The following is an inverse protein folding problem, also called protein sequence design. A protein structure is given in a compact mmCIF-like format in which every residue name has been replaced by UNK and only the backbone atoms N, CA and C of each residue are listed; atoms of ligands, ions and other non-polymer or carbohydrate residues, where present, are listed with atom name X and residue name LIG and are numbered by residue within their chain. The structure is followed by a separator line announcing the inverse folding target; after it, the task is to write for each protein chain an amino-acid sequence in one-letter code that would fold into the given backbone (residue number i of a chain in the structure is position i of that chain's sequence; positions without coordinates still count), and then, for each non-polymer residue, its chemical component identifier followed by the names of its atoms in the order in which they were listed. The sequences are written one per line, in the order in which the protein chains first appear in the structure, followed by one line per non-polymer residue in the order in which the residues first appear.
data_IF_239536166893
#
_entry.id   IF_239536166893
#
_cell.length_a   1.000
_cell.length_b   1.000
_cell.length_c   1.000
_cell.angle_alpha   90.00
_cell.angle_beta   90.00
_cell.angle_gamma   90.00
#
_symmetry.space_group_name_H-M   'P 1'
#
loop_
_entity.id
_entity.type
_entity.pdbx_description
1 polymer ?
#
# COMPACT_ATOMS: atom_id res chain seq x y z
N UNK A 1 -3.78 -38.43 5.41
CA UNK A 1 -3.39 -38.72 6.28
C UNK A 1 -1.25 -38.08 6.31
N UNK A 2 -0.68 -38.81 4.91
CA UNK A 2 0.45 -38.09 5.07
C UNK A 2 1.38 -36.71 5.41
N UNK A 3 0.26 -36.02 5.24
CA UNK A 3 0.10 -34.20 5.81
C UNK A 3 0.44 -34.08 7.16
N UNK A 4 -0.24 -35.04 8.48
CA UNK A 4 -0.59 -35.11 9.15
C UNK A 4 0.86 -35.72 10.04
N UNK A 5 1.07 -36.59 9.26
CA UNK A 5 2.49 -37.36 9.97
C UNK A 5 3.89 -36.31 9.55
N UNK A 6 3.89 -35.63 8.19
CA UNK A 6 4.83 -34.93 8.21
C UNK A 6 4.85 -33.68 9.26
N UNK A 7 3.69 -33.20 9.23
CA UNK A 7 3.28 -31.97 10.37
C UNK A 7 3.92 -32.67 11.91
N UNK A 8 4.06 -33.73 12.66
CA UNK A 8 3.92 -34.30 13.58
C UNK A 8 5.89 -34.29 13.20
N UNK A 9 6.43 -34.77 12.64
CA UNK A 9 7.88 -34.82 12.06
C UNK A 9 8.46 -33.36 12.15
N UNK A 10 7.60 -31.99 11.93
CA UNK A 10 7.99 -31.15 12.07
C UNK A 10 8.20 -30.17 10.60
N UNK A 11 8.24 -31.13 9.89
CA UNK A 11 8.54 -31.42 8.35
C UNK A 11 7.12 -30.39 7.74
N UNK A 12 7.19 -29.17 8.05
CA UNK A 12 6.07 -28.17 7.47
C UNK A 12 5.94 -28.24 5.93
N UNK A 13 6.97 -27.95 5.25
CA UNK A 13 6.80 -27.89 3.82
C UNK A 13 6.03 -29.28 3.14
N UNK A 14 6.75 -30.22 3.66
CA UNK A 14 5.98 -31.51 2.95
C UNK A 14 4.52 -31.61 3.03
N UNK A 15 4.10 -31.17 4.86
CA UNK A 15 2.51 -31.60 4.85
C UNK A 15 1.80 -30.54 4.50
N UNK A 16 2.40 -29.05 4.03
CA UNK A 16 1.77 -28.12 2.93
C UNK A 16 1.54 -28.88 1.64
N UNK A 17 2.64 -29.50 1.04
CA UNK A 17 2.65 -30.03 -0.38
C UNK A 17 1.38 -31.60 -0.20
N UNK A 18 1.50 -32.35 0.68
CA UNK A 18 0.65 -33.36 1.22
C UNK A 18 -0.83 -33.06 1.17
N UNK A 19 -1.21 -32.04 2.20
CA UNK A 19 -2.40 -31.17 2.28
C UNK A 19 -3.27 -30.88 1.06
N UNK A 20 -2.23 -30.08 0.19
CA UNK A 20 -2.66 -29.39 -0.78
C UNK A 20 -2.67 -30.49 -1.97
N UNK A 21 -2.31 -32.05 -2.15
CA UNK A 21 -2.68 -32.69 -2.93
C UNK A 21 -4.00 -33.21 -2.39
N UNK A 22 -4.47 -33.55 -1.23
CA UNK A 22 -5.81 -33.76 -0.56
C UNK A 22 -6.63 -33.17 -1.23
N UNK A 23 -6.49 -31.47 -0.88
CA UNK A 23 -7.33 -30.65 -1.63
C UNK A 23 -8.29 -30.63 -2.88
N UNK A 24 -6.79 -30.89 -3.21
CA UNK A 24 -6.93 -31.46 -5.59
C UNK A 24 -7.33 -31.98 -5.98
N UNK A 25 -7.49 -33.38 -5.00
CA UNK A 25 -8.44 -34.77 -5.51
C UNK A 25 -10.43 -33.89 -5.26
N UNK A 26 -10.44 -33.15 -4.78
CA UNK A 26 -11.81 -32.33 -4.51
C UNK A 26 -12.93 -33.83 -4.09
N UNK A 27 -12.49 -34.20 -2.71
CA UNK A 27 -13.40 -35.34 -2.41
C UNK A 27 -14.84 -34.90 -2.40
N UNK A 28 -15.66 -33.70 -2.34
CA UNK A 28 -16.68 -33.37 -1.95
C UNK A 28 -17.10 -33.43 -0.82
N UNK A 29 -16.43 -33.63 -0.06
CA UNK A 29 -17.03 -33.64 1.82
C UNK A 29 -16.45 -32.51 2.46
N UNK A 30 -17.37 -31.53 2.48
CA UNK A 30 -16.25 -29.93 2.78
C UNK A 30 -16.58 -30.42 4.47
N UNK A 31 -16.14 -31.07 4.93
CA UNK A 31 -16.19 -31.37 6.43
C UNK A 31 -14.50 -31.83 6.56
N UNK A 32 -13.98 -32.47 5.59
CA UNK A 32 -12.58 -32.89 5.00
C UNK A 32 -11.91 -31.82 4.76
N UNK A 33 -12.49 -31.25 3.71
CA UNK A 33 -11.98 -29.97 3.24
C UNK A 33 -11.67 -28.89 3.88
N UNK A 34 -12.29 -28.91 4.80
CA UNK A 34 -12.31 -28.02 5.91
C UNK A 34 -11.39 -28.01 7.16
N UNK A 35 -11.09 -29.79 7.38
CA UNK A 35 -10.17 -29.75 8.26
C UNK A 35 -8.52 -30.01 7.20
N UNK A 36 -8.87 -30.17 6.28
CA UNK A 36 -7.31 -29.78 5.27
C UNK A 36 -6.90 -28.97 4.97
N UNK A 37 -8.24 -28.02 5.17
CA UNK A 37 -7.70 -26.65 5.12
C UNK A 37 -6.99 -26.17 6.28
N UNK A 38 -7.45 -26.49 7.38
CA UNK A 38 -7.20 -26.51 8.46
C UNK A 38 -5.94 -26.39 9.06
N UNK A 39 -5.45 -27.60 8.77
CA UNK A 39 -4.17 -28.26 9.08
C UNK A 39 -3.13 -27.91 7.94
N UNK A 40 -3.33 -27.46 6.59
CA UNK A 40 -2.02 -26.58 5.90
C UNK A 40 -2.01 -25.35 6.23
N UNK A 41 -2.84 -24.23 6.62
CA UNK A 41 -2.86 -23.34 7.55
C UNK A 41 -2.63 -23.21 8.44
N UNK A 42 -2.14 -24.70 9.67
CA UNK A 42 -1.25 -24.60 10.59
C UNK A 42 0.32 -25.19 9.94
N UNK A 43 0.14 -26.14 8.58
CA UNK A 43 1.66 -25.85 8.66
C UNK A 43 2.20 -24.47 8.17
N UNK A 44 1.54 -23.65 7.32
CA UNK A 44 1.46 -22.54 6.61
C UNK A 44 2.24 -21.43 7.51
N UNK A 45 1.59 -21.20 9.20
CA UNK A 45 1.67 -20.67 10.15
C UNK A 45 2.93 -21.24 10.70
N UNK A 46 3.53 -22.33 11.02
CA UNK A 46 4.87 -22.70 11.37
C UNK A 46 6.13 -22.65 10.97
N UNK A 47 5.85 -22.34 9.25
CA UNK A 47 6.76 -21.53 7.84
C UNK A 47 6.39 -19.74 8.43
N UNK A 48 5.75 -19.54 8.92
CA UNK A 48 6.12 -18.19 8.96
C UNK A 48 4.78 -17.33 7.95
N UNK A 49 4.26 -18.03 6.44
CA UNK A 49 3.39 -17.65 5.81
C UNK A 49 2.30 -17.41 6.03
N UNK A 50 2.13 -16.46 7.01
CA UNK A 50 1.02 -15.63 8.01
C UNK A 50 -0.55 -15.42 6.94
N UNK A 51 -0.12 -14.95 5.49
CA UNK A 51 -1.03 -14.30 4.66
C UNK A 51 -2.09 -15.64 4.31
N UNK A 52 -1.05 -17.13 3.46
CA UNK A 52 -1.04 -18.10 3.24
C UNK A 52 -2.04 -18.65 4.22
N UNK A 53 -1.57 -19.10 6.07
CA UNK A 53 -2.14 -19.41 6.88
C UNK A 53 -3.67 -18.95 6.97
N UNK A 54 -3.76 -17.55 6.43
CA UNK A 54 -4.68 -16.91 6.74
C UNK A 54 -5.94 -17.29 5.80
N UNK A 55 -5.49 -16.96 4.68
CA UNK A 55 -6.38 -17.38 3.50
C UNK A 55 -7.04 -18.60 3.38
N UNK A 56 -6.54 -19.94 3.96
CA UNK A 56 -6.64 -21.30 4.37
C UNK A 56 -8.08 -21.50 5.52
N UNK A 57 -7.26 -20.74 7.04
CA UNK A 57 -8.15 -20.12 7.69
C UNK A 57 -9.82 -19.72 7.09
N UNK A 58 -9.76 -18.09 6.27
CA UNK A 58 -11.02 -18.06 5.71
C UNK A 58 -11.63 -19.46 5.09
N UNK A 59 -11.06 -19.75 4.04
CA UNK A 59 -11.72 -20.63 3.53
C UNK A 59 -12.22 -21.71 4.36
N UNK A 60 -11.45 -22.47 4.94
CA UNK A 60 -12.01 -23.56 6.28
C UNK A 60 -13.47 -23.17 6.82
N UNK A 61 -13.33 -21.74 7.36
CA UNK A 61 -14.58 -21.12 8.20
C UNK A 61 -15.91 -20.52 7.01
N UNK A 62 -15.29 -20.52 5.39
CA UNK A 62 -16.54 -20.08 4.98
C UNK A 62 -17.40 -21.69 4.62
N UNK A 63 -16.42 -22.76 4.46
CA UNK A 63 -16.67 -24.28 4.47
C UNK A 63 -17.68 -24.55 5.36
N UNK A 64 -16.91 -24.06 6.72
CA UNK A 64 -17.47 -24.63 8.11
C UNK A 64 -17.66 -23.69 9.13
N UNK A 65 -18.32 -22.82 9.03
CA UNK A 65 -18.44 -21.32 10.05
C UNK A 65 -18.19 -22.09 11.66
N UNK A 66 -18.69 -22.72 11.68
CA UNK A 66 -18.92 -23.63 13.59
C UNK A 66 -17.13 -24.40 13.50
N UNK A 67 -15.95 -24.06 13.23
CA UNK A 67 -14.72 -24.67 13.02
C UNK A 67 -14.07 -24.19 13.41
N UNK A 68 -14.13 -24.01 15.02
CA UNK A 68 -13.67 -23.30 16.13
C UNK A 68 -11.84 -23.49 15.85
N UNK A 69 -11.52 -24.54 15.00
CA UNK A 69 -9.95 -24.12 15.13
C UNK A 69 -9.56 -23.77 13.91
N UNK A 70 -10.15 -23.66 12.69
CA UNK A 70 -9.77 -22.74 11.49
C UNK A 70 -9.78 -21.06 12.30
N UNK A 71 -11.20 -20.95 13.25
CA UNK A 71 -11.23 -19.62 13.58
C UNK A 71 -10.22 -19.13 14.38
N UNK A 72 -9.47 -20.42 15.69
CA UNK A 72 -8.24 -19.94 16.50
C UNK A 72 -6.84 -19.56 15.41
N UNK A 73 -6.74 -20.39 14.28
CA UNK A 73 -6.07 -20.28 13.40
C UNK A 73 -5.99 -18.59 12.79
N UNK A 74 -6.99 -18.82 11.98
CA UNK A 74 -7.20 -17.20 11.61
C UNK A 74 -6.84 -16.16 12.73
N UNK A 75 -7.55 -16.12 14.00
CA UNK A 75 -7.19 -15.43 14.62
C UNK A 75 -5.85 -15.26 14.94
N UNK A 76 -4.96 -15.83 15.34
CA UNK A 76 -3.42 -15.73 15.57
C UNK A 76 -2.87 -15.33 14.12
N UNK A 77 -3.25 -15.72 12.74
CA UNK A 77 -2.16 -15.03 11.45
C UNK A 77 -2.79 -13.62 12.19
N UNK A 78 -4.12 -13.04 12.41
CA UNK A 78 -3.81 -11.54 12.38
C UNK A 78 -3.52 -11.04 13.81
N UNK A 79 -3.00 -11.59 14.48
CA UNK A 79 -2.15 -11.51 15.77
C UNK A 79 -0.75 -11.09 15.17
N UNK A 80 -0.32 -12.12 14.37
CA UNK A 80 1.28 -12.26 13.76
C UNK A 80 1.15 -10.98 12.82
N UNK A 81 0.80 -11.06 12.14
CA UNK A 81 0.02 -9.72 10.86
C UNK A 81 -0.14 -8.07 11.72
N UNK A 82 0.06 -8.02 12.85
CA UNK A 82 -0.68 -6.95 13.88
C UNK A 82 -1.66 -6.37 13.27
N UNK A 83 -2.88 -7.11 13.12
CA UNK A 83 -4.18 -6.65 12.23
C UNK A 83 -5.41 -7.19 13.47
N UNK A 84 -5.01 -6.32 15.00
CA UNK A 84 -5.30 -6.57 16.26
C UNK A 84 -7.02 -6.62 16.38
N UNK A 85 -7.94 -5.31 15.10
CA UNK A 85 -9.31 -5.66 15.14
C UNK A 85 -9.56 -6.75 14.71
N UNK A 86 -9.04 -6.89 13.73
CA UNK A 86 -9.36 -8.58 12.43
C UNK A 86 -9.42 -9.52 13.98
N UNK A 87 -8.17 -9.13 14.58
CA UNK A 87 -8.25 -10.71 15.70
C UNK A 87 -8.78 -10.82 16.57
N UNK A 88 -9.77 -9.30 16.95
CA UNK A 88 -10.19 -9.06 18.31
C UNK A 88 -11.71 -9.96 17.54
N UNK A 89 -12.15 -9.43 16.12
CA UNK A 89 -13.59 -10.00 15.71
C UNK A 89 -13.70 -11.09 15.62
N UNK A 90 -12.14 -12.08 15.27
CA UNK A 90 -12.65 -13.23 14.72
C UNK A 90 -12.43 -13.88 16.24
N UNK A 91 -11.55 -13.13 17.47
CA UNK A 91 -11.74 -13.92 19.26
C UNK A 91 -13.23 -13.81 19.39
N UNK A 92 -14.36 -12.77 19.22
CA UNK A 92 -15.44 -13.14 19.33
C UNK A 92 -16.48 -13.93 19.04
N UNK A 93 -16.10 -14.37 17.47
CA UNK A 93 -17.12 -15.03 16.46
C UNK A 93 -16.75 -16.72 17.08
N UNK A 94 -15.38 -16.97 17.40
CA UNK A 94 -14.99 -17.94 18.14
C UNK A 94 -16.03 -18.23 19.67
N UNK A 95 -16.12 -17.40 20.26
CA UNK A 95 -16.30 -17.18 21.39
C UNK A 95 -18.13 -17.56 21.73
N UNK A 96 -18.76 -17.16 20.52
CA UNK A 96 -19.98 -17.02 20.05
C UNK A 96 -20.04 -18.77 19.89
N UNK A 97 -19.22 -19.15 19.60
CA UNK A 97 -19.15 -20.77 19.60
C UNK A 97 -19.03 -21.96 20.77
N UNK A 98 -17.87 -21.52 21.25
CA UNK A 98 -17.04 -21.87 22.45
C UNK A 98 -16.83 -20.44 23.37
N UNK A 99 -17.88 -20.24 24.28
CA UNK A 99 -17.58 -18.86 25.42
C UNK A 99 -16.54 -19.35 26.64
N UNK A 100 -16.09 -20.58 26.51
CA UNK A 100 -14.69 -21.03 27.65
C UNK A 100 -13.28 -21.41 27.28
N UNK A 101 -13.34 -21.05 25.70
CA UNK A 101 -12.01 -21.58 24.44
C UNK A 101 -10.90 -20.69 24.99
N UNK A 102 -9.98 -21.04 26.01
CA UNK A 102 -9.15 -20.34 26.92
C UNK A 102 -8.34 -19.71 26.09
N UNK A 103 -8.03 -20.31 24.62
CA UNK A 103 -6.89 -19.46 23.54
C UNK A 103 -8.00 -18.04 23.10
N UNK A 104 -8.70 -18.26 22.94
CA UNK A 104 -9.64 -16.73 22.38
C UNK A 104 -9.52 -15.85 23.42
N UNK A 105 -9.89 -16.37 24.45
CA UNK A 105 -9.81 -15.21 25.74
C UNK A 105 -8.69 -14.51 25.32
N UNK A 106 -7.62 -15.19 25.80
CA UNK A 106 -6.32 -14.67 25.58
C UNK A 106 -5.82 -13.71 25.18
N UNK A 107 -5.98 -14.39 23.79
CA UNK A 107 -5.53 -13.69 22.77
C UNK A 107 -6.36 -12.63 22.51
N UNK A 108 -7.54 -12.18 22.45
CA UNK A 108 -8.53 -11.06 22.37
C UNK A 108 -8.01 -10.52 23.80
N UNK A 109 -7.53 -10.95 25.05
CA UNK A 109 -7.11 -9.87 26.00
C UNK A 109 -5.85 -9.38 25.78
N UNK A 110 -4.71 -10.09 24.96
CA UNK A 110 -3.75 -9.66 24.24
C UNK A 110 -3.79 -8.42 23.21
N UNK A 111 -4.90 -8.83 22.01
CA UNK A 111 -5.30 -7.97 21.76
C UNK A 111 -5.67 -6.94 21.59
N UNK A 112 -6.75 -6.94 22.45
CA UNK A 112 -7.24 -5.62 23.18
C UNK A 112 -5.87 -4.55 23.82
N UNK A 113 -5.76 -5.25 24.49
CA UNK A 113 -3.74 -4.80 25.67
C UNK A 113 -3.14 -4.38 23.85
N UNK A 114 -2.89 -4.64 23.07
CA UNK A 114 -1.96 -4.16 22.21
C UNK A 114 -2.65 -3.20 21.27
N UNK A 115 -4.28 -3.14 20.93
CA UNK A 115 -4.51 -2.49 20.41
C UNK A 115 -4.78 -1.13 21.51
N UNK A 116 -4.79 -1.23 22.69
CA UNK A 116 -4.90 -0.20 23.65
C UNK A 116 -3.73 0.60 23.72
N UNK A 117 -2.62 -0.59 23.68
CA UNK A 117 -1.13 -0.10 23.82
C UNK A 117 -0.71 0.98 22.73
N UNK A 118 -1.09 0.40 21.39
CA UNK A 118 -1.48 1.21 20.11
C UNK A 118 -2.20 2.97 19.98
N UNK A 119 -3.46 2.79 20.47
CA UNK A 119 -4.28 3.87 20.92
C UNK A 119 -3.42 4.69 22.12
N UNK A 120 -3.04 3.95 23.44
CA UNK A 120 -2.00 4.64 24.65
C UNK A 120 -0.73 5.58 24.00
N UNK A 121 0.05 4.71 22.75
CA UNK A 121 1.02 5.11 22.03
C UNK A 121 0.44 5.91 21.16
N UNK A 122 -0.79 6.22 20.84
CA UNK A 122 -1.37 7.32 20.21
C UNK A 122 -1.47 8.49 20.52
N UNK A 123 -2.18 8.40 21.66
CA UNK A 123 -2.25 9.47 22.75
C UNK A 123 -1.69 9.89 23.34
N UNK A 124 -0.40 9.15 24.53
CA UNK A 124 0.62 9.54 23.79
C UNK A 124 1.52 10.22 23.00
N UNK A 125 1.72 9.63 22.16
CA UNK A 125 2.39 10.41 20.75
C UNK A 125 1.89 12.05 20.58
N UNK A 126 0.48 12.45 20.94
CA UNK A 126 -0.43 13.63 21.11
C UNK A 126 1.04 14.87 21.80
N UNK A 127 1.36 13.97 22.96
CA UNK A 127 2.17 14.79 23.93
C UNK A 127 3.25 14.41 23.71
N UNK A 128 3.76 13.29 23.58
CA UNK A 128 5.20 12.95 23.78
C UNK A 128 5.73 12.84 22.14
N UNK A 129 5.05 13.36 21.12
CA UNK A 129 5.97 13.70 19.58
C UNK A 129 7.15 14.75 20.17
N UNK A 130 7.14 15.48 20.73
CA UNK A 130 7.96 16.32 21.40
C UNK A 130 9.76 15.65 21.67
N UNK A 131 9.62 14.35 22.03
CA UNK A 131 10.35 13.54 22.66
C UNK A 131 11.23 12.79 21.88
N UNK A 132 10.65 11.41 21.25
CA UNK A 132 10.95 10.02 20.31
C UNK A 132 11.23 10.42 19.38
N UNK A 133 12.10 11.62 18.76
CA UNK A 133 13.36 11.65 17.61
C UNK A 133 14.45 11.11 18.13
N UNK A 134 14.80 9.97 18.52
CA UNK A 134 15.65 9.18 19.15
C UNK A 134 15.22 7.60 19.41
N UNK A 135 15.84 7.01 18.14
CA UNK A 135 15.55 5.70 18.52
C UNK A 135 15.44 4.62 17.15
N UNK A 136 15.63 4.59 15.84
CA UNK A 136 16.35 4.39 15.01
C UNK A 136 15.87 5.01 13.30
N UNK A 137 16.84 5.46 12.66
CA UNK A 137 16.55 6.37 11.44
C UNK A 137 16.19 5.25 10.59
N UNK A 138 15.31 5.88 9.73
CA UNK A 138 15.06 5.36 8.36
C UNK A 138 14.88 6.57 7.81
N UNK A 139 16.10 7.42 7.54
CA UNK A 139 15.93 9.16 7.41
C UNK A 139 14.69 9.39 6.61
N UNK A 140 15.01 8.61 5.38
CA UNK A 140 13.58 9.12 4.49
C UNK A 140 11.96 8.71 4.22
N UNK A 141 11.41 8.06 5.77
CA UNK A 141 10.07 8.27 5.55
C UNK A 141 9.72 8.91 6.79
N UNK A 142 10.61 9.38 8.29
CA UNK A 142 9.98 10.10 8.73
C UNK A 142 10.02 11.96 8.19
N UNK A 143 10.76 12.00 6.69
CA UNK A 143 10.80 13.25 5.52
C UNK A 143 9.24 13.45 5.03
N UNK A 144 8.80 12.15 4.91
CA UNK A 144 7.34 12.29 4.41
C UNK A 144 6.45 12.28 5.10
N UNK A 145 6.41 11.51 6.29
CA UNK A 145 5.45 11.73 7.03
C UNK A 145 5.37 13.13 7.98
N UNK A 146 6.56 14.02 7.98
CA UNK A 146 6.44 15.15 8.49
C UNK A 146 5.85 16.37 7.53
N UNK A 147 6.01 15.88 6.25
CA UNK A 147 5.84 16.26 4.92
C UNK A 147 3.82 16.21 4.72
N UNK A 148 3.22 15.24 5.46
CA UNK A 148 1.69 14.64 5.23
C UNK A 148 1.62 14.04 3.55
N UNK A 149 2.78 13.58 2.83
CA UNK A 149 2.71 13.04 1.74
C UNK A 149 2.23 11.60 2.02
N UNK A 150 1.22 10.84 1.21
CA UNK A 150 0.35 10.09 1.30
C UNK A 150 1.40 8.60 0.06
N UNK A 151 1.60 7.70 0.49
CA UNK A 151 2.52 6.63 -0.58
C UNK A 151 1.44 5.42 -0.66
N UNK A 152 1.36 4.73 -1.52
CA UNK A 152 0.62 4.00 -2.33
C UNK A 152 2.15 2.26 -2.37
N UNK A 153 1.80 1.69 -1.13
CA UNK A 153 2.93 0.41 -1.39
C UNK A 153 2.34 -0.23 -2.27
N UNK A 154 2.92 -0.46 -3.65
CA UNK A 154 2.47 -2.27 -4.02
C UNK A 154 3.48 -3.32 -3.61
N UNK A 155 3.18 -4.04 -3.40
CA UNK A 155 4.19 -5.27 -3.09
C UNK A 155 5.06 -5.50 -3.69
N UNK A 156 6.00 -5.40 -4.02
CA UNK A 156 7.23 -5.87 -4.65
C UNK A 156 7.82 -7.41 -3.72
N UNK A 157 8.10 -8.10 -4.46
CA UNK A 157 8.35 -9.66 -4.06
C UNK A 157 9.86 -10.27 -3.88
N UNK A 158 10.81 -9.16 -4.17
CA UNK A 158 12.22 -9.30 -4.41
C UNK A 158 13.14 -8.72 -3.04
N UNK A 159 13.58 -9.37 -2.15
CA UNK A 159 14.87 -9.72 -1.15
C UNK A 159 16.32 -9.43 -1.99
N UNK A 160 16.60 -8.30 -1.78
CA UNK A 160 18.05 -7.78 -2.22
C UNK A 160 18.73 -7.04 -1.37
N UNK A 161 19.80 -7.42 -0.87
CA UNK A 161 21.40 -7.32 -0.21
C UNK A 161 21.50 -6.25 -0.61
N UNK A 162 22.02 -5.32 0.82
CA UNK A 162 22.66 -4.16 1.04
C UNK A 162 24.14 -3.94 0.65
N UNK A 163 24.68 -2.82 -0.13
CA UNK A 163 25.86 -2.48 -0.52
C UNK A 163 26.04 -1.24 0.30
N UNK A 164 27.01 -0.75 0.99
CA UNK A 164 27.36 0.31 1.77
C UNK A 164 28.09 1.57 0.71
N UNK A 165 27.40 3.06 0.85
CA UNK A 165 28.37 3.77 0.18
C UNK A 165 27.42 5.27 0.08
N UNK A 166 27.41 6.18 1.02
CA UNK A 166 27.10 7.58 0.79
C UNK A 166 25.79 7.95 0.26
N UNK A 167 25.02 8.38 1.29
CA UNK A 167 24.03 9.58 1.35
C UNK A 167 23.19 9.77 0.01
N UNK A 168 22.65 8.56 -0.28
CA UNK A 168 21.48 8.80 -1.22
C UNK A 168 20.07 7.66 0.11
N UNK A 169 19.36 9.09 0.14
CA UNK A 169 17.71 8.36 1.03
C UNK A 169 17.60 7.45 -0.11
N UNK A 170 18.41 6.15 0.46
CA UNK A 170 17.63 4.74 -0.30
C UNK A 170 16.28 4.62 0.63
N UNK A 171 15.36 4.05 0.30
CA UNK A 171 13.82 4.04 0.07
C UNK A 171 13.91 2.07 0.34
N UNK A 172 14.62 1.58 1.03
CA UNK A 172 15.24 0.37 0.79
C UNK A 172 13.52 -0.78 0.74
N UNK A 173 12.43 -0.44 0.51
CA UNK A 173 11.30 -0.84 -0.04
C UNK A 173 10.88 -0.43 -1.41
N UNK A 174 11.71 0.23 -2.09
CA UNK A 174 11.08 1.20 -3.34
C UNK A 174 12.16 0.72 -4.47
N UNK A 175 12.81 -0.42 -4.44
CA UNK A 175 13.65 -0.98 -5.40
C UNK A 175 13.24 -2.31 -6.53
N UNK A 176 12.23 -0.95 -7.63
CA UNK A 176 12.57 -1.47 -9.05
C UNK A 176 11.34 -1.60 -10.23
N UNK A 177 10.39 -0.97 -9.14
CA UNK A 177 9.37 -0.69 -10.39
C UNK A 177 9.38 0.97 -11.28
N UNK A 178 9.92 1.74 -10.61
CA UNK A 178 9.84 3.32 -11.20
C UNK A 178 9.93 3.12 -12.55
N UNK A 179 9.44 3.26 -13.86
CA UNK A 179 9.46 3.04 -14.87
C UNK A 179 10.54 4.07 -15.92
N UNK A 180 10.95 4.63 -14.67
CA UNK A 180 12.84 5.25 -15.22
C UNK A 180 14.01 5.38 -14.88
N UNK A 181 13.85 4.52 -13.25
CA UNK A 181 14.60 3.82 -12.44
C UNK A 181 15.21 5.14 -11.46
N UNK A 182 14.77 6.88 -11.68
CA UNK A 182 14.91 7.80 -10.80
C UNK A 182 13.87 7.63 -9.59
N UNK A 183 14.71 7.84 -8.74
CA UNK A 183 14.87 8.12 -7.17
C UNK A 183 14.12 9.61 -6.66
N UNK A 184 13.51 9.89 -5.64
CA UNK A 184 13.19 10.67 -4.58
C UNK A 184 14.91 11.36 -3.89
N UNK A 185 15.14 12.34 -4.01
CA UNK A 185 16.45 12.70 -3.55
C UNK A 185 16.11 13.82 -2.42
N UNK A 186 16.94 14.05 -1.39
CA UNK A 186 17.31 15.01 -0.34
C UNK A 186 18.59 16.01 -0.86
N UNK A 187 18.17 17.06 -0.71
CA UNK A 187 18.88 18.45 -0.87
C UNK A 187 19.95 18.66 0.35
N UNK A 188 20.80 19.66 0.22
CA UNK A 188 21.63 20.02 1.39
C UNK A 188 21.15 20.97 2.10
N UNK A 189 19.86 21.15 1.82
CA UNK A 189 18.76 21.92 2.65
C UNK A 189 17.62 21.26 3.52
N UNK A 190 17.58 20.12 3.02
CA UNK A 190 16.74 19.36 3.64
C UNK A 190 14.96 18.93 2.76
N UNK A 191 15.04 19.77 1.54
CA UNK A 191 14.05 19.42 1.09
C UNK A 191 13.93 18.59 -0.01
N UNK A 192 12.84 17.68 -0.27
CA UNK A 192 12.52 16.77 -1.10
C UNK A 192 12.53 17.18 -2.82
N UNK A 193 13.24 16.84 -3.67
CA UNK A 193 13.18 16.70 -5.36
C UNK A 193 12.30 15.43 -5.69
N UNK A 194 11.36 15.05 -6.74
CA UNK A 194 10.98 14.00 -6.94
C UNK A 194 10.70 13.98 -8.27
N UNK A 195 10.76 12.42 -9.07
CA UNK A 195 10.65 12.08 -10.32
C UNK A 195 9.07 12.28 -10.30
N UNK A 196 8.95 13.24 -10.90
CA UNK A 196 7.33 13.48 -11.51
C UNK A 196 6.83 13.28 -13.23
N UNK A 197 5.69 12.15 -13.15
CA UNK A 197 5.22 12.02 -14.17
C UNK A 197 4.22 12.64 -15.14
N UNK A 198 4.26 13.60 -16.05
CA UNK A 198 3.46 14.61 -16.66
C UNK A 198 2.91 13.62 -18.21
N UNK A 199 0.90 13.83 -17.90
CA UNK A 199 0.88 12.98 -18.75
C UNK A 199 -0.31 13.75 -19.73
N UNK A 200 -0.30 13.43 -21.20
CA UNK A 200 -0.64 13.98 -21.89
C UNK A 200 -1.97 13.29 -22.92
N UNK A 201 -3.17 12.96 -22.09
CA UNK A 201 -4.22 12.36 -22.75
C UNK A 201 -4.49 12.35 -24.44
N UNK A 202 -4.59 13.67 -24.52
CA UNK A 202 -5.19 14.15 -25.99
C UNK A 202 -4.31 13.59 -27.17
N UNK A 203 -2.63 13.24 -27.04
CA UNK A 203 -1.82 12.79 -27.66
C UNK A 203 -1.02 11.80 -27.52
N UNK A 204 -1.84 11.00 -26.45
CA UNK A 204 -1.23 9.83 -25.74
C UNK A 204 0.50 9.87 -25.39
N UNK A 205 0.97 11.26 -25.22
CA UNK A 205 2.00 11.07 -24.93
C UNK A 205 2.43 11.33 -23.04
N UNK A 206 4.09 11.49 -22.90
CA UNK A 206 4.26 11.56 -21.43
C UNK A 206 5.52 12.35 -21.35
N UNK A 207 5.91 12.99 -20.34
CA UNK A 207 6.91 13.67 -20.08
C UNK A 207 7.23 13.46 -18.85
N UNK A 208 8.63 12.87 -18.80
CA UNK A 208 9.56 12.92 -17.45
C UNK A 208 10.30 13.98 -16.69
N UNK A 209 9.93 14.54 -15.44
CA UNK A 209 10.58 15.37 -14.73
C UNK A 209 11.88 14.81 -13.32
N UNK A 210 13.01 14.43 -14.19
CA UNK A 210 13.45 13.36 -13.28
C UNK A 210 13.65 14.00 -11.38
N UNK A 211 13.85 15.76 -11.39
CA UNK A 211 14.13 15.98 -9.82
C UNK A 211 13.21 17.50 -10.18
N UNK A 212 11.98 17.37 -9.52
CA UNK A 212 11.11 17.98 -9.58
C UNK A 212 11.00 18.67 -8.22
N UNK A 213 11.70 19.74 -7.59
CA UNK A 213 12.18 20.50 -6.36
C UNK A 213 10.48 20.27 -5.67
N UNK A 214 10.12 20.33 -4.53
CA UNK A 214 9.03 20.18 -3.84
C UNK A 214 8.51 21.51 -3.45
N UNK A 215 9.47 22.41 -3.20
CA UNK A 215 8.74 23.90 -3.34
C UNK A 215 8.57 24.55 -4.63
N UNK A 216 9.55 24.07 -5.88
CA UNK A 216 9.06 24.69 -6.85
C UNK A 216 7.29 24.37 -7.59
N UNK A 217 6.72 25.74 -8.15
CA UNK A 217 5.58 25.69 -8.83
C UNK A 217 5.59 24.77 -9.72
N UNK A 218 4.49 24.42 -10.16
CA UNK A 218 4.17 23.65 -11.68
C UNK A 218 4.08 24.41 -13.04
N UNK A 219 3.97 25.93 -12.82
CA UNK A 219 3.87 27.27 -13.71
C UNK A 219 5.47 27.05 -14.21
N UNK A 220 6.48 27.27 -12.94
CA UNK A 220 7.83 27.32 -13.72
C UNK A 220 8.50 26.47 -14.39
N UNK A 221 7.99 24.73 -14.09
CA UNK A 221 8.01 23.75 -15.00
C UNK A 221 7.58 23.90 -15.81
N UNK A 222 6.22 24.09 -16.83
CA UNK A 222 5.40 24.13 -17.51
C UNK A 222 5.99 25.29 -18.33
N UNK A 223 6.69 26.30 -17.88
CA UNK A 223 7.13 27.34 -18.75
C UNK A 223 8.73 26.60 -19.34
N UNK A 224 9.27 26.07 -18.54
CA UNK A 224 10.36 25.69 -18.79
C UNK A 224 10.16 24.46 -19.87
N UNK A 225 9.70 23.31 -19.92
CA UNK A 225 8.63 21.92 -20.63
C UNK A 225 8.33 22.47 -22.15
N UNK A 226 7.55 23.81 -21.97
CA UNK A 226 7.00 24.26 -23.28
C UNK A 226 7.38 25.54 -24.17
N UNK A 227 8.88 25.58 -23.22
CA UNK A 227 9.03 26.75 -23.76
C UNK A 227 9.56 26.60 -25.44
N UNK A 228 9.71 25.61 -26.04
CA UNK A 228 9.32 25.21 -27.19
C UNK A 228 8.55 24.39 -27.14
N UNK A 229 7.51 24.39 -28.80
CA UNK A 229 5.94 23.69 -28.74
C UNK A 229 6.87 22.53 -29.39
N UNK A 230 5.80 21.33 -28.38
CA UNK A 230 6.42 20.04 -29.24
C UNK A 230 5.60 19.33 -30.27
N UNK A 231 6.76 19.04 -30.82
CA UNK A 231 6.02 18.11 -32.03
C UNK A 231 5.12 17.62 -32.93
N UNK A 232 4.59 16.81 -31.30
CA UNK A 232 3.19 16.66 -31.68
C UNK A 232 2.26 17.48 -31.40
N UNK A 233 2.01 18.76 -31.13
CA UNK A 233 1.11 19.82 -30.62
C UNK A 233 0.92 20.73 -32.03
N UNK A 234 1.08 19.74 -32.85
CA UNK A 234 0.75 20.50 -33.98
C UNK A 234 -0.45 21.63 -34.00
N UNK A 235 -1.23 22.22 -32.89
CA UNK A 235 -2.36 22.93 -33.31
C UNK A 235 -2.04 24.31 -31.99
N UNK A 236 -0.66 23.97 -31.86
CA UNK A 236 -0.01 24.59 -30.83
C UNK A 236 -0.65 25.27 -29.72
N UNK A 237 -1.70 24.69 -28.96
CA UNK A 237 -2.78 25.01 -27.52
C UNK A 237 -2.07 24.40 -26.53
N UNK A 238 -0.81 23.63 -26.39
CA UNK A 238 0.03 23.56 -25.17
C UNK A 238 1.25 24.49 -24.70
N UNK A 239 0.69 25.94 -24.53
CA UNK A 239 0.89 26.71 -24.12
C UNK A 239 0.98 26.67 -22.83
N UNK A 240 2.03 27.52 -21.73
CA UNK A 240 2.22 27.10 -20.29
C UNK A 240 0.69 27.77 -19.66
N UNK A 241 0.37 28.80 -20.00
CA UNK A 241 -0.88 29.99 -19.30
C UNK A 241 -1.80 28.83 -19.91
N UNK A 242 -2.29 28.22 -21.05
CA UNK A 242 -3.55 28.02 -21.64
C UNK A 242 -3.22 26.24 -20.93
N UNK A 243 -2.87 25.49 -20.13
CA UNK A 243 -2.88 24.32 -19.36
C UNK A 243 -3.89 24.24 -18.46
N UNK A 244 -4.37 22.96 -18.35
CA UNK A 244 -5.07 22.87 -16.96
C UNK A 244 -4.45 21.79 -16.07
N UNK A 245 -4.40 21.28 -14.90
CA UNK A 245 -3.58 20.28 -14.60
C UNK A 245 -4.52 19.61 -13.29
N UNK A 246 -4.42 18.53 -13.70
CA UNK A 246 -5.44 17.48 -12.58
C UNK A 246 -4.66 16.01 -12.63
N UNK A 247 -4.89 15.95 -10.94
CA UNK A 247 -4.98 14.31 -10.80
C UNK A 247 -6.21 13.08 -10.28
N UNK A 248 -6.17 11.90 -10.42
CA UNK A 248 -7.15 11.31 -10.51
C UNK A 248 -7.17 10.82 -9.12
N UNK A 249 -8.65 10.30 -8.46
CA UNK A 249 -8.59 9.65 -7.25
C UNK A 249 -9.40 8.65 -7.84
N UNK A 250 -8.36 7.51 -8.09
CA UNK A 250 -8.99 6.32 -8.59
C UNK A 250 -10.00 5.37 -8.03
N UNK A 251 -9.87 5.39 -6.79
CA UNK A 251 -10.69 5.06 -5.26
C UNK A 251 -11.77 5.35 -5.96
N UNK A 252 -12.44 6.64 -6.21
CA UNK A 252 -13.72 7.48 -6.37
C UNK A 252 -14.16 7.85 -7.96
N UNK A 253 -13.05 7.35 -8.89
CA UNK A 253 -12.97 7.98 -9.77
C UNK A 253 -13.35 9.72 -10.37
N UNK A 254 -13.25 10.88 -9.45
CA UNK A 254 -12.90 11.73 -9.19
C UNK A 254 -11.61 12.26 -9.32
N UNK A 255 -11.85 13.53 -10.50
CA UNK A 255 -10.77 13.94 -11.11
C UNK A 255 -10.72 15.12 -9.86
N UNK A 256 -9.31 15.89 -10.21
CA UNK A 256 -8.68 17.57 -8.95
C UNK A 256 -8.08 18.07 -9.68
N UNK A 257 -8.60 19.29 -10.09
CA UNK A 257 -8.03 20.33 -10.43
C UNK A 257 -6.84 20.88 -10.29
N UNK A 258 -5.72 20.61 -10.05
CA UNK A 258 -4.60 21.38 -9.55
C UNK A 258 -4.29 23.06 -10.05
N UNK A 259 -3.85 23.76 -9.30
CA UNK A 259 -3.99 24.78 -9.47
C UNK A 259 -2.16 25.42 -10.07
N UNK A 260 -1.86 25.68 -11.40
CA UNK A 260 -0.06 25.54 -11.66
C UNK A 260 0.52 26.78 -10.41
N UNK A 261 -0.02 27.50 -9.98
CA UNK A 261 0.69 27.78 -9.28
C UNK A 261 1.39 27.46 -7.82
N UNK A 262 0.76 26.47 -7.91
CA UNK A 262 0.98 25.53 -6.56
C UNK A 262 2.00 24.58 -6.59
N UNK A 263 3.05 24.56 -5.89
CA UNK A 263 4.11 23.77 -5.20
C UNK A 263 3.79 22.31 -5.58
N UNK A 264 4.91 21.88 -5.44
CA UNK A 264 4.43 19.97 -5.78
C UNK A 264 3.87 19.45 -4.62
N UNK A 265 4.71 20.05 -3.46
CA UNK A 265 4.25 19.91 -2.02
C UNK A 265 3.15 19.87 -1.24
N UNK A 266 2.57 21.21 -1.68
CA UNK A 266 1.19 21.81 -1.63
C UNK A 266 0.09 20.92 -2.34
N UNK A 267 0.62 19.74 -3.67
CA UNK A 267 -0.86 19.12 -4.11
C UNK A 267 -0.16 17.68 -3.07
N UNK A 268 1.26 17.17 -3.18
CA UNK A 268 1.64 15.95 -2.38
C UNK A 268 0.66 16.23 -1.11
N UNK A 269 0.44 16.98 -0.42
CA UNK A 269 -0.08 17.01 0.80
C UNK A 269 -1.52 17.05 0.77
N UNK A 270 -2.51 16.75 -0.25
CA UNK A 270 -3.72 16.87 -0.22
C UNK A 270 -4.24 15.19 0.00
N UNK A 271 -5.31 15.30 0.74
CA UNK A 271 -5.83 14.11 1.46
C UNK A 271 -6.84 12.99 0.47
N UNK A 272 -6.53 13.91 -0.97
CA UNK A 272 -6.71 12.56 -1.77
C UNK A 272 -5.64 12.33 -2.79
N UNK A 273 -4.78 12.93 -2.65
CA UNK A 273 -3.58 12.71 -3.46
C UNK A 273 -2.72 11.50 -3.03
N UNK A 274 -2.37 10.77 -3.58
CA UNK A 274 -1.71 9.71 -3.07
C UNK A 274 -0.48 8.92 -4.38
N UNK A 275 0.75 9.20 -3.90
CA UNK A 275 1.84 8.82 -4.23
C UNK A 275 1.99 6.95 -5.37
N UNK A 276 1.95 7.21 -6.30
CA UNK A 276 2.03 5.32 -6.67
C UNK A 276 3.91 5.35 -6.87
N UNK A 277 4.61 4.06 -6.59
CA UNK A 277 5.20 3.87 -7.01
C UNK A 277 6.40 4.61 -6.91
N UNK A 278 6.41 5.89 -5.92
CA UNK A 278 7.69 6.77 -5.55
C UNK A 278 7.19 7.69 -6.31
N UNK A 279 6.09 7.76 -7.60
CA UNK A 279 6.35 8.45 -8.76
C UNK A 279 5.37 9.56 -8.67
N UNK A 280 5.37 10.79 -8.46
CA UNK A 280 3.51 11.71 -8.64
C UNK A 280 3.34 11.93 -9.97
N UNK A 281 1.99 11.47 -10.05
CA UNK A 281 1.79 11.28 -11.40
C UNK A 281 0.83 12.79 -11.47
N UNK A 282 0.47 13.66 -12.55
CA UNK A 282 -0.12 14.77 -13.05
C UNK A 282 -0.45 14.69 -14.25
N UNK A 283 -1.91 14.84 -14.90
CA UNK A 283 -2.41 14.79 -16.46
C UNK A 283 -2.87 15.98 -16.60
N UNK A 284 -2.51 16.59 -17.79
CA UNK A 284 -1.74 17.95 -18.21
C UNK A 284 -3.21 17.60 -19.72
N UNK A 285 -3.84 18.51 -20.03
CA UNK A 285 -4.77 19.25 -20.93
C UNK A 285 -4.62 20.81 -21.14
N UNK A 286 -4.76 20.51 -22.65
CA UNK A 286 -4.86 22.10 -23.21
C UNK A 286 -6.14 22.69 -22.50
N UNK A 287 -6.99 23.85 -21.90
CA UNK A 287 -7.72 24.92 -21.95
C UNK A 287 -8.90 24.60 -22.65
N UNK A 288 -10.12 24.00 -22.78
CA UNK A 288 -11.25 24.20 -23.30
C UNK A 288 -11.29 23.28 -24.68
N UNK A 289 -9.86 22.67 -24.25
CA UNK A 289 -10.13 21.28 -25.68
C UNK A 289 -11.52 20.97 -25.83
N UNK A 290 -11.64 20.34 -27.04
CA UNK A 290 -12.88 19.35 -27.71
C UNK A 290 -12.86 18.04 -27.05
N UNK A 291 -11.13 17.44 -26.51
CA UNK A 291 -11.05 16.07 -26.00
C UNK A 291 -11.39 16.46 -24.48
N UNK A 292 -10.51 17.62 -23.90
CA UNK A 292 -11.24 17.61 -22.21
C UNK A 292 -12.36 17.49 -21.64
N UNK A 293 -13.38 18.41 -22.81
CA UNK A 293 -14.97 17.89 -22.29
C UNK A 293 -15.23 16.69 -22.71
N UNK A 294 -14.70 16.04 -23.75
CA UNK A 294 -15.13 14.56 -23.78
C UNK A 294 -14.79 13.51 -22.96
N UNK A 295 -13.33 13.54 -22.50
CA UNK A 295 -12.53 13.09 -21.21
C UNK A 295 -13.42 13.20 -19.93
N UNK A 296 -13.68 14.78 -19.84
CA UNK A 296 -14.36 14.92 -18.14
C UNK A 296 -15.76 14.69 -18.12
N UNK A 297 -16.27 14.18 -19.39
CA UNK A 297 -17.83 13.85 -19.03
C UNK A 297 -18.17 12.52 -18.63
N UNK A 298 -19.04 13.38 -17.90
CA UNK A 298 -19.38 11.92 -16.73
C UNK A 298 -17.98 12.20 -15.47
N UNK A 299 -17.48 12.53 -15.30
CA UNK A 299 -16.63 12.67 -14.10
C UNK A 299 -17.01 13.80 -13.31
N UNK A 300 -16.67 13.78 -12.08
CA UNK A 300 -16.92 14.38 -11.16
C UNK A 300 -15.57 15.49 -11.13
N UNK A 301 -15.42 16.95 -11.57
CA UNK A 301 -14.19 17.23 -11.29
C UNK A 301 -14.31 18.31 -10.01
N UNK A 302 -13.25 18.55 -8.76
CA UNK A 302 -13.39 19.25 -8.09
C UNK A 302 -12.08 20.09 -8.18
N UNK A 303 -11.63 21.30 -7.62
CA UNK A 303 -10.79 22.53 -7.87
C UNK A 303 -9.62 22.44 -6.22
N UNK A 304 -8.90 22.08 -6.44
CA UNK A 304 -7.84 22.37 -5.07
C UNK A 304 -7.56 24.37 -5.17
#
# INVERSE_FOLDING_TARGET
NEGNEYFKEKDYGRAVAAYSEGLRKRCGDAELDAVLLTNRAAAHFHLSNYRSALNDAIQAKKLKPTHLKAIIRGALCHMELKNFVEAIAWCEEGLQIDSKEKKLVEMRTKADKLKLEGTFLGTQTDFSTRRKCQGRAVMGTDLLCERNIKLVLEPSDEEEEVSDGLAEISLDGFHSDSATGAKVHLDADGNLSWPVLFLYPEHEQTDFTVAFHENSRFIDHLMVMFAESPPWDLEKKYLPNNLELYFEDEEREEMYEVNPEHTLLQVLQHERYFVKAGTPTVLVFAKRSPFSKKYFSGKKVHRL
#
